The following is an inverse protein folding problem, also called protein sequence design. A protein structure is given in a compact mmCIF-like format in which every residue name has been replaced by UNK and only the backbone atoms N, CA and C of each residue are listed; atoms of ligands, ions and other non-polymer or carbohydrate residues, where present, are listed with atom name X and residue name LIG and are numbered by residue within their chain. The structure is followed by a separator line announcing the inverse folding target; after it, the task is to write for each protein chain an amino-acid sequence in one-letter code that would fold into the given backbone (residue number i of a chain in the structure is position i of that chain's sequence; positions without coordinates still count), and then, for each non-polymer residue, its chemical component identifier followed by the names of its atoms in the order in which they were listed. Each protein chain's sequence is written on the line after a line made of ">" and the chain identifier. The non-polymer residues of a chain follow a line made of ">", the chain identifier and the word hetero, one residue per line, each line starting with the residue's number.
data_IF_238440876592
#
_entry.id   IF_238440876592
#
_cell.length_a   1.000
_cell.length_b   1.000
_cell.length_c   1.000
_cell.angle_alpha   90.00
_cell.angle_beta   90.00
_cell.angle_gamma   90.00
#
_symmetry.space_group_name_H-M   'P 1'
#
loop_
_entity.id
_entity.type
_entity.pdbx_description
1 polymer ?
#
# COMPACT_ATOMS: atom_id res chain seq x y z
N UNK A 1 0.15 -0.41 0.71
CA UNK A 1 1.26 -1.04 0.21
C UNK A 1 2.03 -2.23 1.39
N UNK A 2 2.40 -1.52 2.54
CA UNK A 2 3.15 -2.35 3.14
C UNK A 2 1.98 -3.59 3.53
N UNK A 3 0.72 -3.71 3.99
CA UNK A 3 0.22 -4.73 3.98
C UNK A 3 -0.25 -5.90 3.12
N UNK A 4 -0.52 -4.77 1.93
CA UNK A 4 -0.31 -5.46 0.39
C UNK A 4 0.77 -6.54 0.09
N UNK A 5 2.03 -5.83 0.44
CA UNK A 5 3.38 -6.43 -0.34
C UNK A 5 3.68 -7.43 1.04
N UNK A 6 3.25 -7.45 2.50
CA UNK A 6 3.34 -8.44 3.17
C UNK A 6 2.53 -9.79 2.65
N UNK A 7 1.18 -9.89 2.33
CA UNK A 7 0.05 -10.71 1.92
C UNK A 7 0.52 -11.07 1.09
N UNK A 8 1.63 -10.32 -0.37
CA UNK A 8 2.11 -10.64 -1.35
C UNK A 8 3.09 -11.69 -1.20
N UNK A 9 3.94 -11.07 -0.38
CA UNK A 9 4.91 -11.92 0.11
C UNK A 9 4.77 -13.35 0.53
N UNK A 10 4.04 -13.56 1.92
CA UNK A 10 3.48 -14.28 2.47
C UNK A 10 2.41 -15.72 1.80
N UNK A 11 1.74 -15.25 1.08
CA UNK A 11 0.56 -15.98 0.44
C UNK A 11 0.91 -16.89 -0.82
N UNK A 12 0.87 -18.02 -1.42
CA UNK A 12 0.74 -18.51 -2.28
C UNK A 12 -0.01 -18.52 -3.31
N UNK A 13 -1.74 -18.24 -3.45
CA UNK A 13 -2.39 -17.89 -3.70
C UNK A 13 -2.68 -16.15 -3.98
N UNK A 14 -2.68 -15.56 -2.57
CA UNK A 14 -2.30 -14.41 -2.65
C UNK A 14 -1.71 -13.49 -3.57
N UNK A 15 -0.51 -13.89 -3.98
CA UNK A 15 0.42 -13.37 -4.63
C UNK A 15 0.25 -13.44 -6.18
N UNK A 16 -0.53 -14.73 -6.50
CA UNK A 16 -0.65 -14.53 -7.82
C UNK A 16 -1.67 -13.59 -8.60
N UNK A 17 -1.34 -13.27 -9.98
CA UNK A 17 -1.58 -12.37 -10.99
C UNK A 17 -3.14 -12.34 -10.87
N UNK A 18 -4.10 -13.59 -10.68
CA UNK A 18 -5.61 -13.72 -10.56
C UNK A 18 -5.62 -13.17 -9.21
N UNK A 19 -5.38 -13.52 -8.15
CA UNK A 19 -5.83 -13.10 -6.90
C UNK A 19 -5.53 -11.20 -6.31
N UNK A 20 -4.58 -10.80 -7.65
CA UNK A 20 -4.49 -9.51 -7.15
C UNK A 20 -5.36 -8.50 -8.38
N UNK A 21 -5.49 -9.18 -9.61
CA UNK A 21 -6.85 -8.91 -10.05
C UNK A 21 -8.03 -8.84 -9.70
N UNK A 22 -8.27 -9.80 -8.74
CA UNK A 22 -9.72 -9.81 -8.30
C UNK A 22 -10.00 -8.56 -6.73
N UNK A 23 -8.47 -8.54 -6.21
CA UNK A 23 -8.82 -7.61 -4.95
C UNK A 23 -9.02 -6.21 -5.91
N UNK A 24 -8.14 -5.78 -7.00
CA UNK A 24 -7.99 -4.57 -7.92
C UNK A 24 -8.93 -4.40 -8.38
N UNK A 25 -9.91 -5.46 -8.92
CA UNK A 25 -11.55 -5.31 -9.52
C UNK A 25 -12.34 -4.21 -8.06
N UNK A 26 -12.25 -5.30 -7.53
CA UNK A 26 -12.97 -4.57 -6.04
C UNK A 26 -12.42 -3.03 -5.83
N UNK A 27 -11.62 -3.07 -5.85
CA UNK A 27 -10.63 -1.59 -5.50
C UNK A 27 -10.87 -0.33 -6.56
N UNK A 28 -11.01 -0.88 -7.42
CA UNK A 28 -11.01 0.12 -8.70
C UNK A 28 -11.88 1.17 -8.53
N UNK A 29 -13.66 1.00 -8.44
CA UNK A 29 -14.51 1.90 -8.37
C UNK A 29 -14.27 3.09 -7.13
N UNK A 30 -13.72 2.37 -5.88
CA UNK A 30 -13.35 2.98 -4.90
C UNK A 30 -12.44 3.98 -5.33
N UNK A 31 -11.67 3.31 -5.55
CA UNK A 31 -10.07 4.28 -6.23
C UNK A 31 -10.44 5.41 -7.22
N UNK A 32 -11.20 5.23 -7.92
CA UNK A 32 -11.47 6.13 -8.69
C UNK A 32 -12.55 7.47 -8.18
N UNK A 33 -13.51 6.95 -7.69
CA UNK A 33 -14.25 7.98 -6.69
C UNK A 33 -13.36 8.65 -5.75
N UNK A 34 -12.21 7.72 -5.19
CA UNK A 34 -11.11 8.36 -4.13
C UNK A 34 -10.51 9.90 -4.71
N UNK A 35 -9.70 9.56 -6.06
CA UNK A 35 -9.56 10.96 -6.42
C UNK A 35 -10.45 11.70 -6.89
N UNK A 36 -11.55 12.04 -7.02
CA UNK A 36 -12.26 12.73 -6.92
C UNK A 36 -12.87 13.70 -6.00
N UNK A 37 -13.02 12.93 -4.85
CA UNK A 37 -13.12 13.43 -4.03
C UNK A 37 -12.33 13.98 -2.97
N UNK A 38 -10.69 13.75 -3.25
CA UNK A 38 -9.40 14.21 -2.53
C UNK A 38 -9.17 15.58 -3.32
N UNK A 39 -9.68 15.81 -4.14
CA UNK A 39 -9.53 17.09 -5.27
C UNK A 39 -10.54 18.21 -4.03
N UNK A 40 -11.73 18.07 -3.70
CA UNK A 40 -12.44 18.58 -2.92
C UNK A 40 -12.26 18.46 -1.46
N UNK A 41 -11.11 17.34 -0.75
CA UNK A 41 -10.80 17.60 0.41
C UNK A 41 -9.82 18.70 0.46
N UNK A 42 -9.22 18.65 -1.02
CA UNK A 42 -7.48 19.80 -1.08
C UNK A 42 -8.18 20.81 -1.04
N UNK A 43 -9.56 21.35 -2.18
CA UNK A 43 -9.93 22.57 -1.75
C UNK A 43 -11.17 22.65 -0.34
N UNK A 44 -10.66 22.17 0.81
CA UNK A 44 -10.99 21.97 2.10
C UNK A 44 -12.81 21.60 2.25
N UNK A 45 -13.69 21.15 1.05
CA UNK A 45 -14.35 21.15 1.13
C UNK A 45 -14.86 19.40 1.40
N UNK A 46 -15.90 18.47 1.94
CA UNK A 46 -15.94 16.81 2.31
C UNK A 46 -18.01 16.59 1.10
N UNK A 47 -17.80 15.74 0.77
CA UNK A 47 -18.54 15.39 -0.40
C UNK A 47 -18.83 13.85 -0.13
N UNK A 48 -20.17 13.68 0.88
CA UNK A 48 -20.36 12.40 1.28
C UNK A 48 -21.17 11.96 0.32
N UNK A 49 -22.35 12.62 -0.21
CA UNK A 49 -22.89 11.87 -1.31
C UNK A 49 -22.84 11.57 -2.17
N UNK A 50 -21.16 12.18 -2.71
CA UNK A 50 -20.67 10.94 -4.13
C UNK A 50 -20.60 9.56 -4.14
N UNK A 51 -20.44 8.75 -2.72
CA UNK A 51 -20.59 7.69 -2.54
C UNK A 51 -21.81 7.34 -2.98
N UNK A 52 -23.02 7.72 -2.36
CA UNK A 52 -24.49 6.84 -2.27
C UNK A 52 -24.45 7.73 -3.94
N UNK A 53 -24.07 8.45 -4.55
CA UNK A 53 -24.16 8.94 -6.22
C UNK A 53 -23.84 7.77 -6.83
N UNK A 54 -22.75 7.15 -6.86
CA UNK A 54 -22.62 6.11 -7.89
C UNK A 54 -23.85 4.98 -7.68
N UNK A 55 -23.92 4.31 -6.59
CA UNK A 55 -25.31 3.61 -6.33
C UNK A 55 -26.46 4.06 -7.25
N UNK A 56 -26.57 5.51 -6.78
CA UNK A 56 -27.80 5.95 -7.54
C UNK A 56 -27.93 6.42 -8.89
N UNK A 57 -26.89 6.22 -9.65
CA UNK A 57 -26.32 6.72 -11.04
C UNK A 57 -27.12 5.41 -11.43
N UNK A 58 -26.42 4.15 -11.13
CA UNK A 58 -26.70 2.38 -11.50
C UNK A 58 -28.03 2.48 -11.68
N UNK A 59 -28.68 2.27 -10.67
CA UNK A 59 -30.49 2.43 -10.47
C UNK A 59 -30.86 3.02 -11.35
N UNK A 60 -30.40 4.46 -11.54
CA UNK A 60 -31.30 5.52 -12.04
C UNK A 60 -30.88 4.58 -13.96
N UNK A 61 -29.79 4.47 -14.38
CA UNK A 61 -29.71 3.77 -15.80
C UNK A 61 -30.01 2.86 -15.49
N UNK A 62 -30.61 1.85 -14.75
CA UNK A 62 -31.32 0.68 -14.66
C UNK A 62 -32.61 0.37 -14.95
N UNK A 63 -33.33 1.10 -14.41
CA UNK A 63 -34.51 1.64 -13.87
C UNK A 63 -34.99 2.47 -15.53
N UNK A 64 -34.12 3.20 -15.91
CA UNK A 64 -35.01 4.01 -17.32
C UNK A 64 -34.83 3.10 -17.96
N UNK A 65 -33.70 2.07 -17.94
CA UNK A 65 -33.34 1.65 -19.46
C UNK A 65 -34.67 0.15 -19.43
N UNK A 66 -35.17 -0.26 -18.06
CA UNK A 66 -36.36 -1.48 -17.90
C UNK A 66 -37.39 -0.41 -18.22
N UNK A 67 -37.81 0.90 -17.49
CA UNK A 67 -39.49 1.06 -17.09
C UNK A 67 -39.38 2.63 -17.82
N UNK A 68 -38.99 3.23 -18.23
CA UNK A 68 -38.86 4.66 -18.15
C UNK A 68 -40.44 4.47 -19.41
N UNK A 69 -40.62 3.79 -20.66
CA UNK A 69 -41.49 3.77 -21.76
C UNK A 69 -42.10 1.78 -21.82
N UNK A 70 -42.77 1.50 -22.78
CA UNK A 70 -43.42 -0.09 -22.32
C UNK A 70 -42.27 -0.53 -23.42
N UNK A 71 -41.74 -0.83 -22.61
CA UNK A 71 -39.95 -1.64 -23.12
C UNK A 71 -38.75 -0.97 -22.88
N UNK A 72 -38.70 0.08 -21.93
CA UNK A 72 -37.32 0.96 -21.68
C UNK A 72 -36.98 1.85 -22.46
N UNK A 73 -36.06 2.29 -22.25
CA UNK A 73 -35.11 2.93 -23.50
C UNK A 73 -33.46 3.06 -23.43
N UNK A 74 -32.87 3.12 -24.54
CA UNK A 74 -31.36 3.12 -24.98
C UNK A 74 -30.57 3.48 -24.10
N UNK A 75 -29.50 2.69 -23.42
CA UNK A 75 -28.69 3.24 -23.21
C UNK A 75 -27.66 4.25 -23.55
N UNK A 76 -27.81 4.60 -24.60
CA UNK A 76 -27.71 6.11 -25.14
C UNK A 76 -27.93 6.95 -24.82
N UNK A 77 -29.08 7.34 -24.26
CA UNK A 77 -30.14 8.12 -23.43
C UNK A 77 -29.86 7.75 -21.92
N UNK A 78 -29.93 6.87 -21.72
CA UNK A 78 -30.07 7.02 -20.14
C UNK A 78 -28.57 7.01 -19.64
N UNK A 79 -27.29 6.85 -19.76
CA UNK A 79 -26.37 7.10 -19.33
C UNK A 79 -25.56 8.44 -19.13
N UNK A 80 -26.32 9.41 -20.35
CA UNK A 80 -25.83 10.77 -20.50
C UNK A 80 -27.15 11.70 -18.94
N UNK A 81 -28.23 10.84 -19.27
CA UNK A 81 -28.78 11.28 -17.99
C UNK A 81 -28.84 11.35 -16.86
N UNK A 82 -28.16 9.92 -16.58
CA UNK A 82 -27.58 9.76 -14.69
C UNK A 82 -26.43 10.54 -14.73
N UNK A 83 -25.29 11.10 -15.50
CA UNK A 83 -24.44 12.03 -16.05
C UNK A 83 -25.11 13.52 -15.53
N UNK A 84 -26.32 13.77 -16.12
CA UNK A 84 -26.38 15.20 -15.72
C UNK A 84 -27.38 14.71 -14.96
N UNK A 85 -28.56 13.85 -13.93
CA UNK A 85 -28.37 14.10 -12.53
C UNK A 85 -27.97 14.08 -11.35
N UNK A 86 -26.48 13.73 -11.71
CA UNK A 86 -25.04 13.55 -11.10
C UNK A 86 -24.39 15.30 -10.99
N UNK A 87 -24.78 15.15 -12.11
CA UNK A 87 -24.12 16.62 -12.32
C UNK A 87 -25.17 17.83 -11.85
N UNK A 88 -26.25 17.37 -11.46
CA UNK A 88 -27.55 18.51 -10.82
C UNK A 88 -27.65 18.60 -9.79
N UNK A 89 -26.99 16.91 -8.89
CA UNK A 89 -27.16 16.69 -7.52
C UNK A 89 -25.66 17.79 -7.09
N UNK A 90 -24.38 17.36 -7.69
CA UNK A 90 -23.27 18.26 -7.40
C UNK A 90 -23.24 19.60 -7.75
N UNK A 91 -23.94 19.94 -8.18
CA UNK A 91 -24.74 21.40 -8.02
C UNK A 91 -25.46 21.95 -7.49
N UNK A 92 -26.32 21.27 -7.01
CA UNK A 92 -27.29 22.06 -5.77
C UNK A 92 -26.31 21.44 -4.51
N UNK A 93 -25.34 20.75 -4.02
CA UNK A 93 -25.09 20.58 -2.74
C UNK A 93 -23.89 21.63 -2.78
N UNK A 94 -23.26 21.94 -4.17
CA UNK A 94 -22.32 23.82 -4.06
C UNK A 94 -23.07 24.78 -3.74
N UNK A 95 -24.07 24.79 -4.86
CA UNK A 95 -24.83 25.84 -4.38
C UNK A 95 -25.31 26.39 -3.27
N UNK A 96 -25.80 25.13 -2.23
CA UNK A 96 -26.52 25.22 -1.23
C UNK A 96 -25.27 25.71 -0.05
N UNK A 97 -23.97 24.69 -0.10
CA UNK A 97 -22.94 25.59 0.75
C UNK A 97 -22.33 26.70 0.39
N UNK A 98 -22.50 27.19 -0.85
CA UNK A 98 -21.96 28.97 -1.21
C UNK A 98 -23.25 29.76 -0.84
N UNK A 99 -24.38 29.41 -0.88
CA UNK A 99 -25.67 30.18 -0.38
C UNK A 99 -26.03 30.69 0.79
N UNK A 100 -25.70 29.20 1.62
CA UNK A 100 -25.48 29.07 3.03
C UNK A 100 -24.62 29.16 4.11
N UNK A 101 -23.74 28.91 3.83
CA UNK A 101 -22.17 28.90 4.37
C UNK A 101 -22.18 27.92 5.54
N UNK A 102 -23.05 27.19 5.16
CA UNK A 102 -22.96 25.46 6.31
C UNK A 102 -21.78 24.76 5.66
N UNK A 103 -20.89 24.16 6.54
CA UNK A 103 -20.36 22.97 6.21
C UNK A 103 -20.83 21.95 5.65
N UNK A 104 -20.02 21.69 4.35
CA UNK A 104 -20.62 20.68 3.11
C UNK A 104 -20.57 19.37 3.41
N UNK A 105 -20.15 19.00 5.14
CA UNK A 105 -20.34 17.90 5.71
C UNK A 105 -21.33 17.91 5.96
N UNK A 106 -22.08 18.75 6.43
CA UNK A 106 -23.42 18.62 6.37
C UNK A 106 -25.05 18.50 5.56
N UNK A 107 -24.56 19.48 4.35
CA UNK A 107 -25.11 19.70 2.95
C UNK A 107 -25.18 17.90 2.51
N UNK A 108 -24.15 17.93 2.10
CA UNK A 108 -23.83 16.01 1.54
C UNK A 108 -24.26 15.56 2.25
N UNK A 109 -23.78 15.17 4.08
CA UNK A 109 -24.76 14.16 4.47
C UNK A 109 -26.50 14.41 4.60
N UNK A 110 -26.57 15.45 4.23
CA UNK A 110 -28.18 15.59 4.10
C UNK A 110 -28.85 15.10 2.84
N UNK A 111 -27.96 15.45 1.43
CA UNK A 111 -27.96 14.90 0.25
C UNK A 111 -27.85 13.50 0.11
N UNK A 112 -26.76 12.95 1.11
CA UNK A 112 -26.49 11.45 1.03
C UNK A 112 -27.59 11.07 1.70
N UNK A 113 -28.46 10.90 3.00
CA UNK A 113 -29.63 10.67 3.16
C UNK A 113 -30.98 10.80 2.33
N UNK A 114 -31.38 11.75 1.84
CA UNK A 114 -32.22 11.77 0.63
C UNK A 114 -32.10 11.08 -0.78
N UNK A 115 -31.01 10.77 -1.24
CA UNK A 115 -30.58 10.43 -2.54
C UNK A 115 -30.75 8.85 -2.12
N UNK A 116 -30.14 8.22 -1.32
CA UNK A 116 -30.70 6.55 -0.09
C UNK A 116 -31.83 6.58 -0.13
N UNK A 117 -32.74 7.45 0.47
CA UNK A 117 -33.88 7.41 0.81
C UNK A 117 -34.63 7.02 -0.20
N UNK A 118 -34.35 8.25 -1.58
CA UNK A 118 -35.19 7.68 -2.93
C UNK A 118 -34.80 6.34 -3.75
N UNK A 119 -33.40 6.56 -3.94
CA UNK A 119 -32.93 5.18 -4.35
C UNK A 119 -33.77 4.02 -3.83
N UNK A 120 -34.31 3.96 -2.90
CA UNK A 120 -34.94 2.37 -2.06
C UNK A 120 -36.47 2.77 -2.08
N UNK A 121 -36.60 4.02 -2.11
CA UNK A 121 -38.30 4.04 -2.96
C UNK A 121 -38.50 3.37 -4.10
N UNK A 122 -37.90 4.84 -4.94
CA UNK A 122 -38.14 3.97 -6.52
C UNK A 122 -37.49 3.02 -6.86
N UNK A 123 -36.54 2.17 -6.26
CA UNK A 123 -36.18 0.74 -6.88
C UNK A 123 -37.50 0.27 -6.48
N UNK A 124 -38.23 0.12 -4.94
CA UNK A 124 -39.13 -0.88 -4.53
C UNK A 124 -40.55 -0.62 -5.17
N UNK A 125 -40.56 0.98 -5.53
CA UNK A 125 -42.35 0.93 -6.20
C UNK A 125 -41.95 0.59 -7.38
N UNK A 126 -40.94 0.51 -8.04
CA UNK A 126 -40.94 0.37 -9.67
C UNK A 126 -40.92 -1.22 -10.18
N UNK A 127 -39.70 -1.71 -9.04
CA UNK A 127 -39.28 -2.75 -9.21
C UNK A 127 -39.35 -4.00 -8.42
N UNK A 128 -40.11 -3.76 -7.59
CA UNK A 128 -40.52 -4.55 -6.21
C UNK A 128 -38.90 -5.15 -5.59
N UNK A 129 -38.21 -4.65 -5.95
CA UNK A 129 -36.78 -5.46 -5.89
C UNK A 129 -35.76 -4.17 -5.64
N UNK A 130 -34.98 -4.37 -4.91
CA UNK A 130 -33.85 -3.39 -4.78
C UNK A 130 -32.72 -3.30 -5.98
N UNK A 131 -32.77 -4.58 -6.38
CA UNK A 131 -31.74 -4.76 -7.66
C UNK A 131 -32.72 -5.30 -8.77
N UNK A 132 -32.30 -4.15 -9.80
CA UNK A 132 -32.57 -3.92 -11.10
C UNK A 132 -31.57 -4.76 -11.88
N UNK A 133 -32.23 -6.14 -12.43
CA UNK A 133 -31.15 -7.42 -13.25
C UNK A 133 -32.08 -6.88 -14.22
N UNK A 134 -31.13 -7.39 -15.63
CA UNK A 134 -31.40 -7.48 -16.96
C UNK A 134 -31.08 -6.06 -17.85
N UNK A 135 -29.98 -5.44 -17.18
CA UNK A 135 -29.43 -4.25 -18.07
C UNK A 135 -28.98 -4.49 -19.50
N UNK A 136 -28.39 -5.98 -19.44
CA UNK A 136 -27.65 -6.41 -20.48
C UNK A 136 -28.75 -6.82 -21.77
N UNK A 137 -29.79 -6.69 -21.77
CA UNK A 137 -30.89 -6.70 -22.94
C UNK A 137 -31.11 -5.40 -23.27
N UNK A 138 -30.84 -4.22 -22.47
CA UNK A 138 -31.18 -2.75 -23.01
C UNK A 138 -30.45 -2.64 -24.21
N UNK A 139 -30.97 -2.06 -25.12
CA UNK A 139 -30.54 -1.43 -26.70
C UNK A 139 -29.17 -0.51 -25.96
N UNK A 140 -28.42 -1.07 -26.83
CA UNK A 140 -26.92 -0.30 -27.22
C UNK A 140 -25.78 -1.17 -25.69
N UNK A 141 -26.23 -1.92 -25.14
CA UNK A 141 -25.56 -2.72 -23.88
C UNK A 141 -24.35 -3.19 -25.15
N UNK A 142 -24.55 -3.66 -26.15
CA UNK A 142 -23.47 -4.28 -26.59
C UNK A 142 -22.55 -3.32 -26.85
N UNK A 143 -22.30 -2.23 -27.17
CA UNK A 143 -21.64 -1.30 -27.30
C UNK A 143 -20.57 -0.79 -26.33
N UNK A 144 -21.63 -0.18 -25.54
CA UNK A 144 -21.24 -0.04 -23.96
C UNK A 144 -20.33 -1.07 -23.35
N UNK A 145 -20.74 -2.32 -22.85
CA UNK A 145 -20.21 -3.46 -22.92
C UNK A 145 -18.84 -3.53 -23.41
N UNK A 146 -18.73 -3.35 -24.38
CA UNK A 146 -17.67 -3.49 -25.63
C UNK A 146 -16.27 -2.35 -25.24
N UNK A 147 -16.83 -0.99 -24.78
CA UNK A 147 -16.17 -0.05 -24.41
C UNK A 147 -15.69 -0.04 -23.31
N UNK A 148 -16.84 -0.11 -22.04
CA UNK A 148 -16.45 -0.09 -20.53
C UNK A 148 -16.58 -1.01 -20.04
N UNK A 149 -16.48 -2.47 -20.32
CA UNK A 149 -16.61 -3.53 -19.73
C UNK A 149 -15.81 -5.08 -20.80
N UNK A 150 -15.28 -4.09 -22.09
CA UNK A 150 -15.34 -5.21 -22.52
C UNK A 150 -14.08 -6.16 -22.50
N UNK A 151 -14.36 -7.17 -22.41
CA UNK A 151 -13.16 -8.53 -22.43
C UNK A 151 -12.77 -8.77 -23.85
N UNK A 152 -12.36 -8.03 -24.62
CA UNK A 152 -11.82 -8.62 -26.03
C UNK A 152 -10.54 -9.38 -26.29
N UNK A 153 -10.52 -10.62 -26.55
CA UNK A 153 -9.04 -10.94 -27.10
C UNK A 153 -9.07 -10.97 -28.26
N UNK A 154 -7.20 -10.18 -28.33
CA UNK A 154 -6.73 -10.71 -29.76
C UNK A 154 -5.70 -11.97 -29.52
N UNK A 155 -5.75 -12.60 -30.35
CA UNK A 155 -5.37 -14.24 -29.67
C UNK A 155 -4.90 -14.54 -27.95
N UNK A 156 -3.75 -14.78 -27.52
CA UNK A 156 -3.75 -15.17 -25.93
C UNK A 156 -3.86 -13.60 -25.00
N UNK A 157 -3.64 -12.13 -25.86
CA UNK A 157 -3.69 -11.04 -24.64
C UNK A 157 -4.82 -10.48 -25.37
N UNK A 158 -5.20 -10.36 -23.65
CA UNK A 158 -6.74 -9.71 -24.03
C UNK A 158 -6.52 -8.07 -24.00
N UNK A 159 -7.16 -7.18 -24.94
CA UNK A 159 -7.20 -5.51 -25.28
C UNK A 159 -7.12 -5.12 -24.20
N UNK A 160 -7.98 -5.02 -23.06
CA UNK A 160 -7.90 -4.69 -21.72
C UNK A 160 -6.29 -4.59 -20.94
N UNK A 161 -5.79 -5.56 -21.51
CA UNK A 161 -4.42 -6.33 -20.52
C UNK A 161 -3.41 -5.01 -21.43
N UNK A 162 -3.29 -4.44 -22.62
CA UNK A 162 -2.74 -3.73 -23.05
C UNK A 162 -3.03 -2.21 -22.96
N UNK A 163 -4.90 -1.97 -22.73
CA UNK A 163 -5.35 -0.43 -22.37
C UNK A 163 -4.30 -0.70 -21.20
N UNK A 164 -4.79 -1.01 -20.06
CA UNK A 164 -4.37 -1.77 -18.39
C UNK A 164 -3.28 -1.33 -18.48
N UNK A 165 -1.83 -1.77 -19.30
CA UNK A 165 -0.54 -2.07 -19.12
C UNK A 165 -0.32 -0.66 -19.46
N UNK A 166 -0.28 -0.07 -20.73
CA UNK A 166 -0.01 1.15 -21.49
C UNK A 166 -0.40 2.29 -20.68
N UNK A 167 -1.95 2.23 -20.29
CA UNK A 167 -2.71 3.49 -18.91
C UNK A 167 -1.58 3.07 -17.66
N UNK A 168 -1.73 2.08 -17.05
CA UNK A 168 -0.63 1.51 -16.20
C UNK A 168 0.81 2.12 -15.75
N UNK A 169 1.54 1.48 -17.27
CA UNK A 169 2.73 2.59 -17.14
C UNK A 169 2.81 4.06 -17.61
N UNK A 170 2.03 4.90 -18.20
CA UNK A 170 1.67 5.79 -18.17
C UNK A 170 1.41 6.49 -16.56
N UNK A 171 0.66 5.96 -16.41
CA UNK A 171 0.55 6.59 -15.08
C UNK A 171 1.09 6.19 -13.58
N UNK A 172 2.32 5.06 -14.03
CA UNK A 172 3.17 5.09 -12.99
C UNK A 172 4.48 6.50 -13.34
N UNK A 173 4.78 6.46 -15.16
CA UNK A 173 5.40 7.31 -15.58
C UNK A 173 4.99 8.87 -14.89
N UNK A 174 3.89 9.24 -14.93
CA UNK A 174 3.20 10.55 -14.60
C UNK A 174 3.31 10.75 -13.26
N UNK A 175 3.66 9.26 -12.28
CA UNK A 175 3.21 10.02 -11.35
C UNK A 175 4.45 9.93 -10.34
N UNK A 176 5.99 9.65 -10.94
CA UNK A 176 7.08 9.84 -10.79
C UNK A 176 7.41 10.92 -11.24
N UNK A 177 7.00 11.78 -12.53
CA UNK A 177 7.30 12.92 -12.86
C UNK A 177 6.49 14.19 -12.01
N UNK A 178 5.11 13.97 -11.56
CA UNK A 178 4.79 14.47 -10.66
C UNK A 178 5.58 14.77 -9.20
N UNK A 179 5.97 13.09 -8.66
CA UNK A 179 6.77 13.31 -7.80
C UNK A 179 8.00 14.21 -7.78
N UNK A 180 8.76 13.96 -8.95
CA UNK A 180 9.66 14.68 -9.16
C UNK A 180 9.68 16.28 -9.31
N UNK A 181 8.86 16.78 -9.77
CA UNK A 181 8.22 18.08 -9.73
C UNK A 181 7.68 18.71 -8.49
N UNK A 182 7.28 18.03 -7.59
CA UNK A 182 7.09 18.19 -5.87
C UNK A 182 8.02 18.04 -5.59
N UNK A 183 8.94 17.33 -5.67
CA UNK A 183 10.64 17.43 -4.44
C UNK A 183 11.64 17.96 -4.95
N UNK A 184 11.23 18.00 -6.16
CA UNK A 184 12.96 18.63 -6.88
C UNK A 184 12.96 20.16 -7.03
N UNK A 185 13.67 21.08 -7.33
CA UNK A 185 13.57 22.62 -8.17
C UNK A 185 13.61 22.37 -9.61
N UNK A 186 13.21 23.22 -10.47
CA UNK A 186 13.27 22.90 -12.05
C UNK A 186 14.95 23.88 -12.37
N UNK A 187 15.71 22.90 -12.76
CA UNK A 187 17.13 23.51 -13.47
C UNK A 187 16.53 24.67 -14.44
N UNK A 188 17.71 25.81 -14.32
CA UNK A 188 17.37 27.08 -15.26
C UNK A 188 17.90 26.49 -16.71
N UNK A 189 18.38 25.63 -16.88
CA UNK A 189 19.71 25.00 -18.25
C UNK A 189 19.28 23.49 -18.40
N UNK A 190 18.51 22.89 -18.99
CA UNK A 190 18.78 21.77 -19.38
C UNK A 190 20.33 20.97 -19.63
N UNK A 191 20.49 20.00 -18.69
CA UNK A 191 21.38 19.22 -19.50
C UNK A 191 21.46 18.00 -20.64
N UNK A 192 21.92 18.81 -21.53
CA UNK A 192 21.74 17.93 -22.66
C UNK A 192 22.20 16.80 -22.99
N UNK A 193 23.53 16.14 -21.83
CA UNK A 193 24.14 15.19 -22.13
C UNK A 193 23.50 14.18 -21.13
N UNK A 194 22.92 14.71 -20.05
CA UNK A 194 22.27 13.76 -18.88
C UNK A 194 20.52 13.13 -19.42
N UNK A 195 20.15 14.33 -20.25
CA UNK A 195 18.68 14.40 -21.25
C UNK A 195 18.96 12.55 -22.06
N UNK A 196 20.06 12.70 -22.96
CA UNK A 196 20.05 11.80 -23.59
C UNK A 196 20.87 9.90 -23.14
N UNK A 197 21.49 10.78 -22.23
CA UNK A 197 21.60 8.72 -21.22
C UNK A 197 20.07 8.74 -21.06
N UNK A 198 19.76 9.54 -20.57
CA UNK A 198 17.51 9.21 -19.70
C UNK A 198 17.25 8.36 -21.09
N UNK A 199 17.32 8.78 -22.51
CA UNK A 199 16.55 7.92 -23.37
C UNK A 199 17.45 6.82 -24.11
N UNK A 200 18.55 6.78 -23.46
CA UNK A 200 19.17 5.77 -23.53
C UNK A 200 18.70 4.45 -22.16
N UNK A 201 18.58 5.16 -20.92
CA UNK A 201 17.76 3.87 -20.04
C UNK A 201 16.60 4.22 -20.55
N UNK A 202 15.86 4.76 -20.99
CA UNK A 202 13.90 4.26 -21.76
C UNK A 202 14.42 3.73 -22.49
N UNK A 203 15.21 3.27 -23.43
CA UNK A 203 15.45 2.16 -24.31
C UNK A 203 15.67 0.88 -24.04
N UNK A 204 16.85 0.85 -23.23
CA UNK A 204 17.05 -0.26 -22.15
C UNK A 204 15.81 -0.84 -21.21
N UNK A 205 14.69 -0.05 -20.87
CA UNK A 205 13.36 -0.57 -19.98
C UNK A 205 12.66 -1.29 -21.12
N UNK A 206 12.53 -0.29 -22.33
CA UNK A 206 11.55 -0.62 -23.82
C UNK A 206 12.14 -2.39 -23.78
N UNK A 207 13.41 -2.32 -24.17
CA UNK A 207 14.31 -3.34 -24.56
C UNK A 207 14.11 -4.60 -23.67
N UNK A 208 14.09 -4.37 -22.33
CA UNK A 208 14.15 -5.79 -20.99
C UNK A 208 12.84 -6.19 -21.10
N UNK A 209 11.36 -4.77 -21.73
CA UNK A 209 10.09 -5.47 -21.11
C UNK A 209 9.58 -6.57 -22.38
N UNK A 210 10.19 -5.85 -23.43
CA UNK A 210 9.57 -6.51 -24.66
C UNK A 210 10.68 -8.31 -24.81
N UNK A 211 11.79 -8.06 -24.35
CA UNK A 211 12.66 -9.30 -24.21
C UNK A 211 11.73 -10.13 -23.05
N UNK A 212 11.90 -9.84 -22.26
CA UNK A 212 10.86 -10.41 -20.88
C UNK A 212 9.64 -11.08 -21.82
N UNK A 213 8.50 -10.21 -22.56
CA UNK A 213 7.74 -11.24 -23.03
C UNK A 213 7.83 -12.08 -24.52
N UNK A 214 8.97 -12.04 -24.90
CA UNK A 214 9.76 -13.30 -25.97
C UNK A 214 10.38 -14.17 -25.39
N UNK A 215 10.85 -14.29 -24.37
CA UNK A 215 11.46 -15.45 -23.60
C UNK A 215 11.08 -16.41 -22.34
N UNK A 216 10.76 -17.35 -22.36
CA UNK A 216 10.53 -18.23 -21.18
C UNK A 216 11.51 -19.03 -20.50
N UNK A 217 12.64 -18.44 -20.73
CA UNK A 217 14.11 -19.21 -20.18
C UNK A 217 14.26 -18.59 -18.78
N UNK A 218 14.27 -19.06 -17.95
CA UNK A 218 14.86 -18.37 -16.69
C UNK A 218 16.05 -17.83 -16.66
N UNK A 219 17.00 -17.80 -17.23
CA UNK A 219 18.12 -17.10 -17.58
C UNK A 219 17.90 -15.71 -18.46
N UNK A 220 17.15 -15.99 -19.70
CA UNK A 220 16.63 -15.16 -20.64
C UNK A 220 15.78 -13.65 -19.63
N UNK A 221 15.07 -14.00 -18.91
CA UNK A 221 13.97 -13.87 -18.05
C UNK A 221 14.61 -12.56 -16.62
N UNK A 222 16.12 -13.49 -15.89
CA UNK A 222 16.56 -12.49 -15.32
C UNK A 222 17.62 -11.67 -15.94
N UNK A 223 18.24 -11.90 -16.88
CA UNK A 223 18.47 -11.20 -17.68
C UNK A 223 18.20 -9.66 -18.44
N UNK A 224 16.73 -9.97 -19.09
CA UNK A 224 15.82 -9.07 -19.66
C UNK A 224 15.68 -8.17 -18.80
N UNK A 225 15.34 -8.63 -17.08
CA UNK A 225 14.43 -8.13 -15.88
C UNK A 225 15.56 -7.05 -15.93
N UNK A 226 16.86 -7.64 -15.61
CA UNK A 226 17.60 -6.73 -14.71
C UNK A 226 18.27 -5.53 -15.88
N UNK A 227 18.31 -5.52 -17.09
CA UNK A 227 18.45 -4.84 -18.03
C UNK A 227 17.19 -3.78 -17.95
N UNK A 228 16.04 -4.28 -17.50
CA UNK A 228 14.86 -3.30 -17.49
C UNK A 228 14.59 -2.83 -16.31
N UNK A 229 15.00 -3.10 -15.42
CA UNK A 229 15.25 -2.35 -14.20
C UNK A 229 16.65 -1.11 -14.58
N UNK A 230 17.50 -1.30 -14.75
CA UNK A 230 19.10 -0.76 -14.40
C UNK A 230 18.43 0.35 -16.16
N UNK A 231 17.72 0.03 -16.89
CA UNK A 231 17.48 0.80 -17.40
C UNK A 231 16.39 1.61 -17.49
N UNK A 232 15.67 1.80 -16.46
CA UNK A 232 14.39 2.39 -15.54
C UNK A 232 14.73 3.18 -15.13
N UNK A 233 16.29 2.66 -13.80
CA UNK A 233 16.52 3.61 -12.87
C UNK A 233 17.65 4.79 -13.51
N UNK A 234 18.29 4.40 -14.95
CA UNK A 234 19.19 5.05 -15.20
C UNK A 234 18.23 6.50 -16.22
N UNK A 235 16.67 5.74 -16.66
CA UNK A 235 15.60 7.29 -17.28
C UNK A 235 15.79 8.16 -16.34
N UNK A 236 15.40 7.07 -14.89
CA UNK A 236 14.51 8.12 -14.11
C UNK A 236 15.48 9.41 -13.30
N UNK A 237 16.94 8.52 -13.40
CA UNK A 237 17.95 9.29 -12.37
C UNK A 237 18.67 10.51 -13.38
N UNK A 238 18.88 10.02 -14.65
CA UNK A 238 19.22 11.18 -15.59
C UNK A 238 18.58 11.95 -15.74
N UNK A 239 16.93 11.82 -15.87
CA UNK A 239 15.76 12.23 -16.39
C UNK A 239 15.48 13.71 -15.54
N UNK A 240 16.11 13.40 -14.49
CA UNK A 240 15.77 13.97 -13.16
C UNK A 240 17.16 14.98 -12.89
N UNK A 241 18.46 14.32 -13.24
CA UNK A 241 19.30 15.13 -13.04
C UNK A 241 19.44 16.24 -14.58
N UNK A 242 18.84 15.67 -15.19
CA UNK A 242 18.71 16.59 -16.49
C UNK A 242 17.88 18.28 -16.15
N UNK A 243 16.96 17.84 -16.04
CA UNK A 243 16.17 18.79 -15.84
C UNK A 243 15.74 19.51 -13.89
N UNK A 244 15.97 18.82 -13.07
CA UNK A 244 15.74 19.63 -11.32
C UNK A 244 16.97 19.49 -10.82
N UNK A 245 17.30 20.52 -9.74
CA UNK A 245 18.50 20.49 -8.93
C UNK A 245 17.75 19.76 -7.37
N UNK A 246 18.47 19.44 -6.34
CA UNK A 246 17.98 19.48 -5.50
C UNK A 246 17.56 20.53 -4.75
N UNK A 247 16.24 20.80 -3.69
CA UNK A 247 16.07 21.76 -2.87
C UNK A 247 17.34 22.12 -1.85
N UNK A 248 17.50 21.31 -1.19
CA UNK A 248 18.89 21.62 0.00
C UNK A 248 19.57 20.46 -0.20
N UNK A 249 21.55 20.88 0.34
CA UNK A 249 22.31 20.16 -0.10
C UNK A 249 21.93 18.90 1.19
N UNK A 250 22.54 17.62 0.58
CA UNK A 250 22.81 16.83 1.75
C UNK A 250 23.47 17.01 2.92
N UNK A 251 23.80 17.77 4.23
CA UNK A 251 24.33 17.72 4.93
C UNK A 251 24.65 17.24 6.14
N UNK A 252 25.75 16.97 7.04
CA UNK A 252 25.57 16.08 8.39
C UNK A 252 26.63 14.75 8.15
N UNK A 253 27.24 14.84 9.37
CA UNK A 253 28.04 13.15 9.71
C UNK A 253 26.89 12.65 10.62
N UNK A 254 27.03 11.23 10.50
CA UNK A 254 26.34 10.41 11.01
C UNK A 254 26.46 10.43 12.66
N UNK A 255 25.82 11.04 13.37
CA UNK A 255 25.57 11.09 15.22
C UNK A 255 26.00 9.56 15.57
N UNK A 256 26.49 9.77 16.87
CA UNK A 256 27.05 8.76 17.64
C UNK A 256 25.79 8.34 18.33
N UNK A 257 24.70 9.16 18.63
CA UNK A 257 23.82 8.46 19.16
C UNK A 257 22.79 7.27 18.18
N UNK A 258 22.90 7.96 17.11
CA UNK A 258 22.46 6.96 15.51
C UNK A 258 23.37 5.67 15.75
N UNK A 259 24.34 5.74 15.59
CA UNK A 259 25.40 4.22 15.55
C UNK A 259 25.02 3.40 16.29
N UNK A 260 24.68 3.23 17.19
CA UNK A 260 24.18 2.24 18.11
C UNK A 260 23.16 1.53 17.47
N UNK A 261 21.79 2.30 17.24
CA UNK A 261 20.84 1.73 16.88
C UNK A 261 20.67 1.30 15.29
N UNK A 262 21.73 1.63 14.40
CA UNK A 262 22.28 1.97 13.43
C UNK A 262 22.38 -0.12 13.44
N UNK A 263 23.51 -0.05 14.31
CA UNK A 263 23.95 -1.40 14.39
C UNK A 263 23.10 -2.52 14.34
N UNK A 264 22.56 -2.55 16.10
CA UNK A 264 21.18 -3.06 16.56
C UNK A 264 20.26 -3.46 15.38
N UNK A 265 20.03 -2.30 14.55
CA UNK A 265 19.13 -2.29 13.01
C UNK A 265 19.47 -3.84 11.98
N UNK A 266 20.95 -3.41 11.60
CA UNK A 266 21.26 -4.24 10.61
C UNK A 266 21.50 -5.60 11.61
N UNK A 267 22.08 -6.00 12.85
CA UNK A 267 21.98 -7.08 13.24
C UNK A 267 20.43 -7.84 13.43
N UNK A 268 19.74 -7.36 13.91
CA UNK A 268 18.35 -7.52 13.67
C UNK A 268 17.69 -8.18 12.32
N UNK A 269 18.39 -7.74 11.26
CA UNK A 269 17.64 -7.82 9.58
C UNK A 269 18.66 -8.87 9.95
N UNK A 270 20.07 -8.81 9.79
CA UNK A 270 20.51 -10.13 10.05
C UNK A 270 20.06 -11.70 10.37
N UNK A 271 19.79 -11.43 11.70
CA UNK A 271 19.14 -12.44 12.31
C UNK A 271 17.98 -12.87 11.73
N UNK A 272 16.90 -12.14 11.31
CA UNK A 272 15.82 -12.38 10.82
C UNK A 272 16.41 -12.44 9.27
N UNK A 273 16.63 -12.14 8.72
CA UNK A 273 17.24 -12.76 7.08
C UNK A 273 17.74 -13.84 7.26
N UNK A 274 18.74 -14.77 7.95
CA UNK A 274 19.25 -15.81 8.33
C UNK A 274 18.52 -16.59 9.06
N UNK A 275 17.55 -16.40 9.98
CA UNK A 275 16.79 -17.14 10.72
C UNK A 275 16.94 -18.73 9.86
N UNK A 276 16.28 -18.87 9.13
CA UNK A 276 16.04 -20.19 7.83
C UNK A 276 17.37 -20.75 7.39
N UNK A 277 18.34 -20.22 7.81
CA UNK A 277 19.55 -20.80 7.99
C UNK A 277 20.25 -21.89 9.05
N UNK A 278 19.68 -21.18 10.32
CA UNK A 278 19.77 -21.95 11.72
C UNK A 278 18.67 -22.57 12.37
N UNK A 279 17.71 -22.76 11.58
CA UNK A 279 16.75 -23.61 11.59
C UNK A 279 16.25 -24.08 11.00
N UNK A 280 15.86 -25.24 9.91
CA UNK A 280 15.16 -25.68 9.06
C UNK A 280 14.02 -25.82 8.69
N UNK A 281 12.84 -25.08 7.45
CA UNK A 281 11.85 -25.64 7.39
C UNK A 281 11.57 -26.56 6.94
N UNK A 282 12.24 -27.51 6.90
CA UNK A 282 11.63 -29.11 7.04
C UNK A 282 11.82 -29.50 7.80
N UNK A 283 11.98 -29.01 9.35
CA UNK A 283 12.46 -29.77 10.43
C UNK A 283 11.18 -29.83 11.31
N UNK A 284 10.56 -31.06 11.51
CA UNK A 284 9.39 -31.27 12.39
C UNK A 284 9.50 -31.68 13.56
N UNK A 285 11.17 -31.48 13.80
CA UNK A 285 11.51 -32.07 15.43
C UNK A 285 10.94 -31.36 16.18
N UNK A 286 10.18 -31.24 17.44
CA UNK A 286 9.98 -30.49 18.34
C UNK A 286 11.09 -30.49 19.64
N UNK A 287 11.10 -29.19 19.61
CA UNK A 287 12.51 -28.74 19.88
C UNK A 287 12.27 -28.41 21.32
N UNK A 288 11.36 -29.43 22.25
CA UNK A 288 11.15 -29.26 23.45
C UNK A 288 12.41 -29.62 24.47
N UNK A 289 13.27 -30.26 23.89
CA UNK A 289 14.75 -31.29 24.58
C UNK A 289 15.92 -30.19 24.81
N UNK A 290 16.15 -28.96 24.29
CA UNK A 290 17.00 -28.53 24.71
C UNK A 290 17.19 -27.47 25.91
N UNK A 291 16.28 -26.88 26.22
CA UNK A 291 16.09 -25.99 27.52
C UNK A 291 15.23 -26.85 28.47
N UNK A 292 15.93 -27.10 29.97
CA UNK A 292 15.33 -27.67 31.25
C UNK A 292 14.28 -26.65 31.61
N UNK A 293 13.50 -27.24 32.28
CA UNK A 293 11.90 -26.58 32.91
C UNK A 293 12.32 -25.10 33.36
N UNK A 294 13.43 -25.00 34.42
CA UNK A 294 13.58 -24.54 35.38
C UNK A 294 14.20 -22.97 34.71
N UNK A 295 15.22 -23.28 33.88
CA UNK A 295 15.69 -22.57 32.77
C UNK A 295 14.71 -21.81 32.06
N UNK A 296 13.97 -22.12 31.57
CA UNK A 296 12.64 -21.83 30.78
C UNK A 296 12.10 -20.50 31.58
N UNK A 297 11.65 -20.47 33.32
CA UNK A 297 10.96 -19.78 33.71
C UNK A 297 12.09 -18.23 34.12
N UNK A 298 13.63 -18.54 34.21
CA UNK A 298 14.37 -17.54 34.74
C UNK A 298 14.80 -16.68 33.13
N UNK A 299 14.41 -17.41 32.09
CA UNK A 299 14.33 -16.16 30.79
C UNK A 299 13.09 -15.70 30.59
N UNK A 300 11.92 -16.36 30.78
CA UNK A 300 10.90 -15.20 31.03
C UNK A 300 10.62 -14.52 31.69
N UNK A 301 11.02 -14.85 32.97
CA UNK A 301 11.36 -13.57 34.19
C UNK A 301 12.21 -12.55 34.04
N UNK A 302 13.67 -12.76 33.24
CA UNK A 302 14.32 -11.71 32.94
C UNK A 302 14.02 -11.34 31.80
N UNK A 303 13.54 -11.84 30.88
CA UNK A 303 12.18 -11.28 29.61
C UNK A 303 11.65 -9.90 29.98
N UNK A 304 10.73 -10.04 31.15
CA UNK A 304 9.88 -9.65 31.49
C UNK A 304 10.08 -8.21 32.30
N UNK A 305 11.21 -8.77 33.34
CA UNK A 305 11.99 -7.60 34.75
C UNK A 305 12.54 -6.88 33.90
N UNK A 306 13.72 -6.99 32.36
CA UNK A 306 14.94 -6.14 31.95
C UNK A 306 14.28 -4.77 31.24
N UNK A 307 13.10 -4.98 30.59
CA UNK A 307 12.42 -3.88 30.36
C UNK A 307 11.44 -3.25 31.30
N UNK A 308 10.67 -3.67 32.32
CA UNK A 308 10.67 -3.02 33.05
C UNK A 308 11.32 -2.39 34.09
N UNK A 309 12.25 -2.82 34.37
CA UNK A 309 13.57 -2.26 35.27
C UNK A 309 14.12 -0.93 34.59
N UNK A 310 14.69 -0.86 32.88
CA UNK A 310 14.91 -0.32 32.24
C UNK A 310 14.21 1.16 32.33
N UNK A 311 12.57 0.95 32.43
CA UNK A 311 11.87 1.41 32.37
C UNK A 311 11.25 2.83 33.67
N UNK A 312 12.04 1.86 34.72
CA UNK A 312 11.77 2.52 36.25
C UNK A 312 13.45 2.95 36.23
N UNK A 313 14.22 2.65 36.02
CA UNK A 313 15.13 3.04 35.86
C UNK A 313 15.43 4.61 35.74
N UNK A 314 15.03 4.55 34.63
CA UNK A 314 14.91 5.87 33.30
C UNK A 314 13.97 6.73 33.64
N UNK A 315 12.86 6.03 34.68
CA UNK A 315 11.97 7.41 35.65
C UNK A 315 12.68 7.70 36.72
N UNK A 316 13.45 7.03 37.71
CA UNK A 316 14.10 7.49 38.93
C UNK A 316 15.48 8.45 38.03
N UNK A 317 15.73 8.41 37.18
CA UNK A 317 16.86 9.56 36.19
C UNK A 317 16.32 11.08 35.84
N UNK A 318 15.54 11.15 35.74
CA UNK A 318 14.62 12.65 35.10
C UNK A 318 13.73 13.59 35.75
N UNK A 319 14.45 14.62 35.78
CA UNK A 319 13.94 15.61 35.79
C UNK A 319 12.60 16.23 35.84
N UNK A 320 11.65 16.98 37.37
CA UNK A 320 10.39 16.81 37.30
C UNK A 320 9.48 17.36 36.02
N UNK A 321 10.15 18.59 35.22
CA UNK A 321 9.74 18.54 34.06
C UNK A 321 9.30 17.79 32.93
N UNK A 322 9.97 16.25 32.67
CA UNK A 322 9.69 15.43 31.78
C UNK A 322 8.74 14.52 32.19
N UNK A 323 8.01 14.89 33.58
CA UNK A 323 7.08 14.09 33.84
C UNK A 323 5.85 13.36 33.15
N UNK A 324 5.05 14.75 32.49
CA UNK A 324 4.10 14.62 31.61
C UNK A 324 4.26 14.05 30.25
N UNK A 325 5.25 13.94 29.64
CA UNK A 325 5.72 13.48 28.54
C UNK A 325 6.04 11.93 28.72
N UNK A 326 6.90 11.69 29.82
CA UNK A 326 7.22 10.17 29.90
C UNK A 326 5.97 9.69 30.56
N UNK A 327 4.96 9.91 31.14
CA UNK A 327 3.54 9.16 31.78
C UNK A 327 2.86 9.18 30.38
N UNK A 328 2.27 9.75 28.99
CA UNK A 328 1.56 9.45 28.42
C UNK A 328 2.89 8.34 27.46
N UNK A 329 4.13 8.50 27.65
CA UNK A 329 4.63 7.28 26.75
C UNK A 329 4.65 6.44 27.46
N UNK A 330 4.18 5.84 28.88
CA UNK A 330 4.53 5.01 29.56
C UNK A 330 2.95 4.49 29.36
N UNK A 331 2.05 5.20 29.55
CA UNK A 331 0.68 4.48 29.34
C UNK A 331 -0.03 3.86 27.88
N UNK A 332 0.98 4.12 26.73
CA UNK A 332 1.41 4.25 25.39
C UNK A 332 2.24 2.72 25.48
N UNK A 333 3.27 2.69 25.74
CA UNK A 333 4.30 1.68 26.15
C UNK A 333 4.27 0.48 26.87
N UNK A 334 3.80 0.64 28.27
CA UNK A 334 3.86 -0.41 29.07
C UNK A 334 3.06 -1.60 28.67
N UNK A 335 1.85 -1.27 28.33
CA UNK A 335 0.92 -2.28 27.51
C UNK A 335 1.43 -2.81 26.13
N UNK A 336 2.32 -2.25 25.41
CA UNK A 336 3.06 -2.76 24.37
C UNK A 336 4.04 -3.72 24.57
N UNK A 337 4.63 -3.27 25.53
CA UNK A 337 5.85 -4.16 26.28
C UNK A 337 5.19 -5.30 26.79
N UNK A 338 4.43 -5.20 27.67
CA UNK A 338 3.60 -6.47 28.35
C UNK A 338 3.51 -7.33 27.46
N UNK A 339 2.44 -6.65 26.46
CA UNK A 339 2.20 -7.61 25.26
C UNK A 339 2.57 -8.34 24.25
N UNK A 340 4.13 -7.62 24.20
CA UNK A 340 5.59 -8.31 23.26
C UNK A 340 6.45 -9.29 23.85
N UNK A 341 6.47 -9.01 25.48
CA UNK A 341 6.88 -9.86 26.42
C UNK A 341 5.56 -10.71 27.18
N UNK A 342 4.55 -10.45 26.48
CA UNK A 342 3.35 -11.72 26.83
C UNK A 342 3.40 -12.87 25.56
N UNK A 343 3.71 -12.29 24.60
CA UNK A 343 3.72 -12.84 22.91
C UNK A 343 4.81 -13.99 22.94
N UNK A 344 6.21 -13.06 23.50
CA UNK A 344 7.22 -13.90 23.52
C UNK A 344 7.64 -14.69 24.35
N UNK A 345 6.80 -14.52 25.55
CA UNK A 345 6.69 -15.66 26.69
C UNK A 345 6.15 -17.08 25.88
N UNK A 346 5.01 -16.14 25.66
CA UNK A 346 3.58 -17.52 25.21
C UNK A 346 4.39 -17.90 23.79
N UNK A 347 4.74 -17.11 23.20
CA UNK A 347 5.91 -17.61 22.14
C UNK A 347 6.66 -18.94 22.52
N UNK A 348 7.94 -18.42 23.05
CA UNK A 348 8.90 -19.22 23.49
C UNK A 348 8.65 -20.43 24.46
N UNK A 349 7.23 -20.16 25.60
CA UNK A 349 6.97 -21.47 25.93
C UNK A 349 5.93 -22.74 25.08
N UNK A 350 5.13 -22.18 24.76
CA UNK A 350 4.83 -22.86 23.64
C UNK A 350 5.30 -23.64 21.85
N UNK A 351 6.40 -23.43 21.59
CA UNK A 351 7.15 -23.65 20.48
C UNK A 351 7.35 -25.34 21.00
N UNK A 352 6.21 -26.45 20.02
CA UNK A 352 6.29 -27.26 20.05
C UNK A 352 7.52 -27.69 18.98
N UNK A 353 7.95 -27.07 18.06
CA UNK A 353 8.62 -27.27 16.54
C UNK A 353 9.68 -25.98 16.65
N UNK A 354 11.02 -26.20 15.69
CA UNK A 354 11.74 -25.89 15.11
C UNK A 354 11.22 -24.62 14.40
N UNK A 355 10.52 -24.56 13.25
CA UNK A 355 9.55 -24.03 12.59
C UNK A 355 9.25 -22.58 13.53
N UNK A 356 8.48 -22.91 14.50
CA UNK A 356 8.06 -21.96 15.34
C UNK A 356 8.99 -21.26 16.07
N UNK A 357 10.12 -21.76 16.53
CA UNK A 357 11.08 -21.01 17.07
C UNK A 357 11.91 -20.06 15.79
N UNK A 358 11.89 -20.73 14.76
CA UNK A 358 12.20 -19.42 13.54
C UNK A 358 11.28 -18.18 13.31
N UNK A 359 10.05 -18.63 13.18
CA UNK A 359 9.00 -17.68 13.45
C UNK A 359 8.96 -15.90 14.66
N UNK A 360 9.29 -16.66 15.57
CA UNK A 360 9.24 -16.17 16.46
C UNK A 360 10.59 -15.49 15.96
N UNK A 361 11.91 -15.68 16.13
CA UNK A 361 13.27 -14.87 16.04
C UNK A 361 12.92 -14.52 14.98
N UNK A 362 12.18 -14.18 13.86
CA UNK A 362 12.05 -13.07 12.52
C UNK A 362 11.49 -12.24 12.60
N UNK A 363 10.13 -12.47 13.69
CA UNK A 363 9.63 -11.46 14.56
C UNK A 363 9.63 -10.81 15.10
N UNK A 364 10.55 -11.56 16.38
CA UNK A 364 11.30 -10.26 17.20
C UNK A 364 12.57 -9.07 16.80
N UNK A 365 13.43 -10.19 16.14
CA UNK A 365 14.58 -9.57 15.65
C UNK A 365 14.00 -8.72 13.95
N UNK A 366 13.21 -8.69 13.31
CA UNK A 366 12.48 -7.87 11.93
C UNK A 366 11.45 -7.20 12.92
N UNK A 367 11.04 -7.18 13.84
CA UNK A 367 9.96 -5.59 14.82
C UNK A 367 11.23 -5.09 15.74
N UNK A 368 12.46 -5.64 16.32
CA UNK A 368 13.61 -5.04 16.86
C UNK A 368 14.25 -4.11 15.69
N UNK A 369 14.95 -4.56 14.75
CA UNK A 369 15.27 -3.73 13.10
C UNK A 369 14.44 -2.18 13.12
N UNK A 370 13.14 -2.76 12.78
CA UNK A 370 12.20 -1.73 12.21
C UNK A 370 12.41 -0.75 13.53
N UNK A 371 12.23 -1.19 14.74
CA UNK A 371 12.45 0.09 15.66
C UNK A 371 13.44 0.91 15.78
N UNK A 372 14.73 -0.02 15.91
CA UNK A 372 16.08 0.35 16.08
C UNK A 372 16.36 1.39 14.55
N UNK A 373 15.84 0.91 13.07
CA UNK A 373 16.08 2.02 12.27
C UNK A 373 14.91 3.31 12.20
N UNK A 374 14.29 3.28 12.89
CA UNK A 374 13.45 4.77 13.40
C UNK A 374 14.02 5.03 14.36
N UNK A 375 14.27 4.08 15.68
CA UNK A 375 15.28 5.45 16.47
C UNK A 375 16.90 6.21 16.01
N UNK A 376 17.59 5.29 15.33
CA UNK A 376 18.52 5.80 14.31
C UNK A 376 18.17 6.96 13.44
N UNK A 377 16.96 6.60 12.46
CA UNK A 377 16.62 8.05 11.43
C UNK A 377 15.92 8.91 12.00
N UNK A 378 14.95 9.02 13.40
CA UNK A 378 14.45 9.90 14.35
C UNK A 378 15.71 10.83 14.81
N UNK A 379 17.18 10.21 15.71
CA UNK A 379 18.08 10.91 15.98
C UNK A 379 18.81 11.60 14.81
N UNK A 380 19.00 10.94 13.98
CA UNK A 380 19.25 11.36 12.46
C UNK A 380 19.08 13.15 12.17
N UNK A 381 17.84 12.81 11.91
CA UNK A 381 16.80 13.67 11.70
C UNK A 381 17.13 15.60 12.17
N UNK A 382 17.44 14.71 13.26
CA UNK A 382 17.81 16.85 14.37
C UNK A 382 19.02 16.99 13.98
N UNK A 383 20.10 16.43 13.42
CA UNK A 383 21.77 16.76 13.46
C UNK A 383 21.95 16.56 11.88
N UNK A 384 21.18 15.62 10.56
CA UNK A 384 21.73 14.71 9.36
C UNK A 384 20.73 15.43 9.03
N UNK A 385 20.57 15.77 7.48
CA UNK A 385 19.47 15.43 6.25
C UNK A 385 19.86 14.39 5.74
N UNK A 386 21.10 14.39 5.41
CA UNK A 386 22.36 13.35 4.51
C UNK A 386 21.90 11.71 5.28
N UNK A 387 22.03 11.54 6.64
CA UNK A 387 21.65 10.28 6.80
C UNK A 387 20.71 9.93 7.94
N UNK A 388 19.41 10.89 7.96
CA UNK A 388 18.57 10.81 8.09
C UNK A 388 17.72 10.13 6.57
N UNK A 389 18.01 10.15 5.25
CA UNK A 389 17.59 9.77 4.09
C UNK A 389 18.12 8.58 3.83
N UNK A 390 19.53 8.62 4.33
CA UNK A 390 20.67 6.96 3.79
C UNK A 390 19.91 6.04 4.84
N UNK A 391 19.74 6.33 6.18
CA UNK A 391 18.61 4.89 7.42
C UNK A 391 17.43 4.87 6.65
N UNK A 392 16.36 5.73 5.95
CA UNK A 392 15.47 5.54 5.65
C UNK A 392 15.72 4.66 4.25
N UNK A 393 16.53 4.87 3.21
CA UNK A 393 16.59 3.74 2.18
C UNK A 393 17.36 2.80 2.42
N UNK A 394 18.24 2.41 3.37
CA UNK A 394 18.93 1.70 4.08
C UNK A 394 17.77 0.81 5.11
N UNK A 395 16.79 1.25 5.65
CA UNK A 395 15.35 0.59 6.49
C UNK A 395 14.58 0.08 5.68
N UNK A 396 14.37 0.58 4.52
CA UNK A 396 13.67 0.03 2.84
C UNK A 396 14.06 -1.52 2.60
N UNK A 397 15.55 -0.90 2.32
CA UNK A 397 16.00 -2.35 2.13
C UNK A 397 16.25 -3.25 2.58
N UNK A 398 16.32 -2.81 3.84
CA UNK A 398 16.60 -4.09 4.83
C UNK A 398 15.10 -5.03 5.21
N UNK A 399 13.82 -4.03 5.24
CA UNK A 399 12.47 -4.71 4.59
C UNK A 399 12.05 -5.77 4.23
N UNK A 400 12.99 -5.45 2.62
CA UNK A 400 12.76 -6.05 1.41
C UNK A 400 13.26 -7.41 1.47
N UNK A 401 14.57 -7.52 1.96
CA UNK A 401 15.43 -8.44 2.39
C UNK A 401 14.87 -9.28 3.21
N UNK A 402 14.38 -9.10 4.25
CA UNK A 402 13.25 -10.25 5.72
C UNK A 402 12.19 -10.64 4.77
N UNK A 403 11.62 -9.55 3.57
CA UNK A 403 10.28 -10.63 3.06
C UNK A 403 10.41 -11.62 2.11
N UNK A 404 12.00 -10.99 1.66
CA UNK A 404 11.99 -12.81 0.88
C UNK A 404 12.61 -13.91 1.46
N UNK A 405 13.33 -13.42 2.37
CA UNK A 405 14.28 -14.43 3.76
C UNK A 405 12.03 -15.29 3.86
N UNK A 406 10.96 -14.39 4.33
CA UNK A 406 10.01 -14.98 4.94
C UNK A 406 9.22 -15.45 3.75
N UNK A 407 9.15 -15.24 2.39
CA UNK A 407 8.76 -15.92 0.80
C UNK A 407 9.70 -17.28 0.86
N UNK A 408 10.70 -17.34 1.74
CA UNK A 408 11.00 -19.09 0.97
C UNK A 408 10.69 -19.58 2.19
N UNK A 409 9.80 -18.96 3.46
CA UNK A 409 9.44 -19.57 4.10
C UNK A 409 8.44 -20.50 4.11
N UNK A 410 7.10 -19.85 3.58
CA UNK A 410 5.85 -19.56 3.17
C UNK A 410 5.78 -21.56 2.24
N UNK A 411 6.87 -22.02 1.44
CA UNK A 411 6.36 -23.10 0.46
C UNK A 411 6.81 -24.29 1.83
N UNK A 412 6.95 -24.38 2.89
CA UNK A 412 6.95 -24.72 3.92
C UNK A 412 5.84 -26.07 4.16
N UNK A 413 5.64 -27.97 4.16
CA UNK A 413 4.61 -28.42 3.94
C UNK A 413 3.56 -28.29 5.08
N UNK A 414 3.90 -27.78 5.94
CA UNK A 414 2.95 -27.53 7.10
C UNK A 414 1.45 -26.40 7.08
N UNK A 415 2.27 -25.71 6.07
CA UNK A 415 1.40 -24.69 5.86
C UNK A 415 0.36 -24.79 4.58
N UNK A 416 0.26 -25.80 4.12
CA UNK A 416 -0.71 -26.49 2.79
C UNK A 416 -1.39 -27.37 3.28
N UNK A 417 -1.66 -27.64 4.74
CA UNK A 417 -2.48 -27.93 5.47
C UNK A 417 -3.93 -27.48 4.99
#
# INVERSE_FOLDING_TARGET
>A
VVVWAFFWGNGDKFGTAGSTANFLDVAAPLGIMAVTVSLLMIGGEFDLSAGVMTGASGVTIALMAKYFTDGGISLWVCIPAAFLLAGCVGWWNGFLVNRTGLPSFIVTLGSFFIIKGANLVFSKRINSLVNVSDVDEAHGYGFFKAVLGGENKFGDMKYRDVIFLVGGLLFAVLMILGFMEQALVRRAQRSNTDFLIAIVGVAAAIFGVLTLHRTDSVNGNVLAGVVGLIGTVVAIVFYARARFDGREKLVGSLPDASKKFLAFGLLGVFVAGFAGQLFDRNEERVMLQWMPLWMRFVVAIAAGALPLAITIRSFMRGDVELRGKVIAGLIIRLPLICLVSLIGIVSLFQLTTVQAVRAVLITVAGVGAATCFYQARRAAGKLSTKWFVYIGVLMSAAFVFIAFALRADSSAPRFRG
#
